data_IF_705581099503
#
_entry.id   IF_705581099503
#
_cell.length_a   1.000
_cell.length_b   1.000
_cell.length_c   1.000
_cell.angle_alpha   90.00
_cell.angle_beta   90.00
_cell.angle_gamma   90.00
#
_symmetry.space_group_name_H-M   'P 1'
#
loop_
_entity.id
_entity.type
_entity.pdbx_description
1 polymer ?
#
# COMPACT_ATOMS: atom_id res chain seq x y z
N UNK A 1 14.28 -0.51 12.38
CA UNK A 1 14.32 0.68 13.01
C UNK A 1 14.64 0.26 14.68
N UNK A 2 14.29 -0.83 15.13
CA UNK A 2 14.39 -1.75 16.59
C UNK A 2 15.75 -1.30 17.06
N UNK A 3 16.66 -1.77 16.16
CA UNK A 3 18.22 -2.38 16.60
C UNK A 3 18.97 -0.94 16.52
N UNK A 4 18.17 0.67 15.39
CA UNK A 4 18.94 1.55 15.92
C UNK A 4 18.53 2.50 17.31
N UNK A 5 17.36 1.83 17.71
CA UNK A 5 17.28 2.14 19.56
C UNK A 5 17.56 1.28 20.18
N UNK A 6 18.87 0.33 19.94
CA UNK A 6 18.89 -0.54 20.64
C UNK A 6 18.17 -1.85 21.18
N UNK A 7 17.06 -1.78 20.88
CA UNK A 7 15.72 -2.68 21.15
C UNK A 7 15.99 -4.18 20.29
N UNK A 8 15.32 -5.10 20.88
CA UNK A 8 14.94 -6.10 20.24
C UNK A 8 13.03 -6.04 19.23
N UNK A 9 13.18 -5.98 17.80
CA UNK A 9 12.38 -6.24 16.84
C UNK A 9 11.26 -7.08 17.33
N UNK A 10 9.79 -7.62 16.57
CA UNK A 10 9.27 -8.63 16.61
C UNK A 10 9.98 -10.09 17.41
N UNK A 11 10.45 -10.80 18.18
CA UNK A 11 10.64 -11.57 18.47
C UNK A 11 9.72 -13.09 19.20
N UNK A 12 9.08 -12.71 19.00
CA UNK A 12 7.81 -13.33 19.67
C UNK A 12 6.77 -14.26 18.97
N UNK A 13 6.26 -13.77 17.58
CA UNK A 13 5.75 -14.23 16.47
C UNK A 13 6.22 -14.88 15.32
N UNK A 14 6.81 -16.65 15.29
CA UNK A 14 7.52 -16.81 14.91
C UNK A 14 8.57 -17.21 14.92
N UNK A 15 9.49 -17.90 14.33
CA UNK A 15 11.27 -17.47 14.23
C UNK A 15 11.70 -16.37 13.82
N UNK A 16 12.44 -15.72 14.79
CA UNK A 16 12.76 -14.50 15.12
C UNK A 16 11.84 -13.37 14.09
N UNK A 17 10.84 -13.07 14.36
CA UNK A 17 9.21 -12.33 14.07
C UNK A 17 8.99 -12.38 12.95
N UNK A 18 9.44 -13.60 11.76
CA UNK A 18 8.91 -13.68 10.81
C UNK A 18 7.76 -14.11 9.68
N UNK A 19 6.75 -14.23 10.73
CA UNK A 19 5.68 -14.32 11.15
C UNK A 19 4.08 -13.52 11.55
N UNK A 20 5.28 -12.29 11.37
CA UNK A 20 4.51 -10.93 12.13
C UNK A 20 3.62 -10.32 11.09
N UNK A 21 4.26 -10.11 10.05
CA UNK A 21 3.44 -9.21 9.08
C UNK A 21 1.99 -10.39 8.60
N UNK A 22 2.22 -11.05 8.59
CA UNK A 22 0.92 -12.04 8.55
C UNK A 22 0.13 -12.02 10.06
N UNK A 23 0.63 -12.35 11.16
CA UNK A 23 -0.51 -11.81 12.55
C UNK A 23 -0.83 -10.79 12.19
N UNK A 24 -0.14 -9.76 11.70
CA UNK A 24 -1.03 -8.23 11.61
C UNK A 24 -1.93 -8.00 10.99
N UNK A 25 -1.85 -8.72 9.60
CA UNK A 25 -2.64 -8.79 8.33
C UNK A 25 -3.68 -9.98 8.55
N UNK A 26 -3.75 -10.86 9.38
CA UNK A 26 -4.95 -11.70 9.83
C UNK A 26 -5.30 -11.08 10.94
N UNK A 27 -5.04 -10.52 12.02
CA UNK A 27 -5.80 -9.50 12.98
C UNK A 27 -6.36 -8.28 12.00
N UNK A 28 -6.05 -7.39 11.42
CA UNK A 28 -7.03 -6.46 10.44
C UNK A 28 -8.13 -7.31 9.87
N UNK A 29 -7.93 -8.24 9.32
CA UNK A 29 -9.01 -9.03 8.20
C UNK A 29 -10.32 -9.50 9.60
N UNK A 30 -9.93 -9.74 10.88
CA UNK A 30 -10.60 -10.27 11.64
C UNK A 30 -11.39 -9.28 12.29
N UNK A 31 -11.08 -8.23 12.27
CA UNK A 31 -11.51 -6.85 13.06
C UNK A 31 -12.66 -6.49 12.48
N UNK A 32 -13.63 -6.23 13.25
CA UNK A 32 -14.84 -5.61 12.87
C UNK A 32 -14.73 -4.43 12.52
N UNK A 33 -15.41 -4.11 11.33
CA UNK A 33 -15.57 -3.16 10.36
C UNK A 33 -16.35 -1.89 11.11
N UNK A 34 -15.79 -0.92 11.77
CA UNK A 34 -16.23 0.31 11.97
C UNK A 34 -16.69 1.39 11.47
N UNK A 35 -17.69 2.21 10.68
CA UNK A 35 -18.31 3.05 10.02
C UNK A 35 -18.57 4.30 10.86
N UNK A 36 -18.02 5.56 10.66
CA UNK A 36 -18.49 7.07 11.13
C UNK A 36 -19.92 7.16 10.44
N UNK A 37 -20.49 7.64 11.49
CA UNK A 37 -21.75 8.37 11.20
C UNK A 37 -21.93 9.47 9.89
N UNK A 38 -20.80 10.62 10.00
CA UNK A 38 -20.83 11.23 9.45
C UNK A 38 -20.30 11.19 7.87
N UNK A 39 -19.32 10.06 7.85
CA UNK A 39 -18.54 9.95 6.48
C UNK A 39 -19.18 9.19 5.26
N UNK A 40 -18.44 9.89 4.04
CA UNK A 40 -18.97 9.60 2.87
C UNK A 40 -18.16 7.88 2.92
N UNK A 41 -19.39 6.71 3.13
CA UNK A 41 -19.03 5.53 3.08
C UNK A 41 -18.21 5.07 1.57
N UNK A 42 -18.97 5.25 0.33
CA UNK A 42 -18.42 4.68 -1.08
C UNK A 42 -17.37 5.52 -1.02
N UNK A 43 -16.42 6.55 -1.18
CA UNK A 43 -15.62 7.23 -1.29
C UNK A 43 -14.28 6.68 -0.62
N UNK A 44 -14.70 6.64 1.56
CA UNK A 44 -13.87 6.20 2.19
C UNK A 44 -13.40 4.80 1.63
N UNK A 45 -14.33 3.58 1.36
CA UNK A 45 -13.65 2.36 1.00
C UNK A 45 -13.37 2.39 -0.33
N UNK A 46 -13.84 3.38 -1.60
CA UNK A 46 -12.75 3.09 -2.87
C UNK A 46 -11.11 4.22 -2.85
N UNK A 47 -11.20 4.76 -1.92
CA UNK A 47 -9.78 5.54 -1.79
C UNK A 47 -8.84 4.86 -1.39
N UNK A 48 -8.32 3.46 -0.40
CA UNK A 48 -7.60 2.98 -0.14
C UNK A 48 -7.04 1.35 -1.81
N UNK A 49 -8.24 1.23 -2.30
CA UNK A 49 -8.58 0.77 -3.56
C UNK A 49 -7.94 1.37 -4.75
N UNK A 50 -8.13 2.67 -4.82
CA UNK A 50 -7.44 3.55 -5.92
C UNK A 50 -5.88 3.10 -5.42
N UNK A 51 -5.79 4.22 -4.40
CA UNK A 51 -4.28 4.25 -3.63
C UNK A 51 -3.44 2.76 -3.91
N UNK A 52 -3.89 2.00 -3.72
CA UNK A 52 -2.95 0.52 -3.80
C UNK A 52 -3.16 0.17 -4.97
N UNK A 53 -4.24 -0.02 -6.22
CA UNK A 53 -3.94 -0.06 -7.04
C UNK A 53 -2.85 0.68 -8.19
N UNK A 54 -2.53 2.09 -7.74
CA UNK A 54 -1.69 2.88 -8.13
C UNK A 54 -0.60 1.66 -8.10
N UNK A 55 -0.36 1.84 -6.67
CA UNK A 55 1.13 0.86 -6.38
C UNK A 55 1.33 0.01 -7.23
N UNK A 56 0.48 -1.17 -7.55
CA UNK A 56 1.02 -1.91 -7.75
C UNK A 56 0.96 -2.32 -9.38
N UNK A 57 0.51 -1.20 -10.02
CA UNK A 57 0.67 -0.66 -11.45
C UNK A 57 1.93 0.26 -11.35
N UNK A 58 2.46 0.99 -10.85
CA UNK A 58 4.16 1.35 -10.76
C UNK A 58 4.93 0.61 -11.08
N UNK A 59 4.97 -0.92 -10.15
CA UNK A 59 5.64 -1.87 -10.85
C UNK A 59 5.79 -2.84 -11.48
N UNK A 60 4.68 -2.36 -12.80
CA UNK A 60 4.86 -3.09 -14.23
C UNK A 60 6.34 -2.71 -14.78
N UNK A 61 6.79 -1.41 -15.00
CA UNK A 61 8.21 -0.61 -15.35
C UNK A 61 9.20 -1.31 -14.61
N UNK A 62 9.27 -1.87 -13.33
CA UNK A 62 10.55 -1.92 -12.77
C UNK A 62 11.01 -3.44 -12.91
N UNK A 63 12.32 -3.12 -13.58
CA UNK A 63 12.87 -4.09 -14.36
C UNK A 63 13.92 -4.81 -12.95
N UNK A 64 13.00 -5.97 -13.31
CA UNK A 64 14.14 -7.62 -11.77
C UNK A 64 14.82 -8.05 -12.46
N UNK A 65 15.10 -8.32 -14.10
CA UNK A 65 16.28 -9.20 -14.48
C UNK A 65 15.77 -8.51 -16.25
N UNK A 66 17.04 -9.43 -16.73
CA UNK A 66 16.70 -8.63 -18.43
C UNK A 66 15.86 -9.27 -18.85
N UNK A 67 14.61 -8.55 -19.26
CA UNK A 67 13.64 -8.90 -20.50
C UNK A 67 12.87 -9.46 -19.14
N UNK A 68 12.68 -9.38 -18.12
CA UNK A 68 11.59 -9.60 -16.99
C UNK A 68 10.51 -8.03 -16.52
N UNK A 69 10.17 -7.04 -17.89
CA UNK A 69 9.45 -6.11 -17.81
C UNK A 69 8.51 -6.60 -18.42
N UNK A 70 7.16 -5.81 -17.45
CA UNK A 70 5.76 -5.73 -18.24
C UNK A 70 5.18 -4.43 -18.49
N UNK A 71 5.16 -3.74 -19.31
CA UNK A 71 5.26 -3.62 -20.50
C UNK A 71 6.85 -2.99 -21.00
N UNK A 72 7.77 -3.79 -21.58
CA UNK A 72 9.39 -3.11 -22.02
C UNK A 72 8.88 -2.45 -22.82
N UNK A 73 8.51 -0.86 -22.27
CA UNK A 73 8.09 0.39 -23.23
C UNK A 73 9.14 1.19 -22.80
N UNK A 74 9.79 2.03 -24.18
CA UNK A 74 10.75 3.15 -23.98
C UNK A 74 10.40 4.12 -23.21
N UNK A 75 9.08 4.40 -22.75
CA UNK A 75 8.49 5.48 -22.18
C UNK A 75 8.09 5.34 -20.63
N UNK A 76 9.14 4.18 -20.00
CA UNK A 76 8.75 3.54 -18.97
C UNK A 76 9.07 4.75 -17.59
N UNK A 77 9.64 5.51 -17.92
CA UNK A 77 10.12 6.98 -17.00
C UNK A 77 8.92 8.10 -16.91
N UNK A 78 8.46 8.29 -18.33
CA UNK A 78 7.17 9.08 -18.14
C UNK A 78 5.99 8.14 -17.80
N UNK A 79 5.72 7.35 -17.63
CA UNK A 79 4.63 6.14 -16.75
C UNK A 79 4.83 6.24 -15.73
N UNK A 80 5.83 6.34 -14.81
CA UNK A 80 6.35 6.06 -13.77
C UNK A 80 5.63 7.66 -13.41
N UNK A 81 6.56 8.66 -14.18
CA UNK A 81 5.61 9.72 -13.24
C UNK A 81 4.16 10.77 -13.84
N UNK A 82 3.69 9.60 -14.22
CA UNK A 82 1.78 9.71 -14.60
C UNK A 82 1.09 9.32 -13.74
N UNK A 83 1.67 8.20 -13.05
CA UNK A 83 1.37 7.51 -12.07
C UNK A 83 1.45 7.68 -10.61
N UNK A 84 2.81 8.44 -10.47
CA UNK A 84 3.21 9.36 -9.32
C UNK A 84 1.99 10.41 -9.25
N UNK A 85 1.89 11.19 -10.34
CA UNK A 85 1.15 12.90 -9.89
C UNK A 85 -1.11 11.89 -10.29
N UNK A 86 -0.98 11.22 -10.59
CA UNK A 86 -2.36 10.39 -10.08
C UNK A 86 -2.64 9.92 -8.88
N UNK A 87 -1.03 9.40 -7.94
CA UNK A 87 -1.17 9.41 -6.48
C UNK A 87 -1.70 10.16 -5.74
N UNK A 88 -1.61 11.26 -6.19
CA UNK A 88 -2.31 12.80 -5.19
C UNK A 88 -3.35 12.86 -5.11
N UNK A 89 -4.65 12.28 -6.23
CA UNK A 89 -5.67 11.83 -5.98
C UNK A 89 -6.47 11.00 -5.27
N UNK A 90 -5.67 9.58 -4.85
CA UNK A 90 -6.01 8.89 -3.84
C UNK A 90 -5.92 8.98 -2.63
N UNK A 91 -4.72 10.19 -2.15
CA UNK A 91 -4.66 11.26 -1.10
C UNK A 91 -5.92 11.81 -0.73
N UNK A 92 -5.89 12.54 -1.37
CA UNK A 92 -7.06 13.69 -1.64
C UNK A 92 -8.77 13.20 -1.04
N UNK A 93 -8.86 11.92 -2.25
CA UNK A 93 -10.36 11.31 -2.11
C UNK A 93 -10.49 10.78 -0.40
N UNK A 94 -9.24 10.16 0.22
CA UNK A 94 -8.75 9.38 1.58
C UNK A 94 -9.44 10.37 2.07
N UNK A 95 -8.39 11.77 2.10
CA UNK A 95 -8.99 12.78 3.34
C UNK A 95 -10.63 13.40 3.20
N UNK A 96 -11.03 13.91 1.92
CA UNK A 96 -12.51 14.43 1.76
C UNK A 96 -13.00 13.24 1.84
N UNK A 97 -13.05 11.80 2.12
CA UNK A 97 -14.21 11.21 2.66
C UNK A 97 -14.71 10.74 4.43
N UNK A 98 -13.61 11.15 4.30
CA UNK A 98 -13.60 11.24 6.08
C UNK A 98 -14.35 12.04 6.85
N UNK A 99 -15.48 12.96 6.13
CA UNK A 99 -16.02 13.58 6.66
C UNK A 99 -17.07 13.62 6.53
#
# INVERSE_FOLDING_TARGET
MALVQRRKGPNVVGSFGLLQPLADGLKLAMKEPISPSSANLSLSRMAPVVTSMLSLVARAVVPFDHGMVSPDSDIGILYLSAISSLGVYGIIIAGWSSN
#
